data_IF_070839623826
#
_entry.id   IF_070839623826
#
_cell.length_a   1.000
_cell.length_b   1.000
_cell.length_c   1.000
_cell.angle_alpha   90.00
_cell.angle_beta   90.00
_cell.angle_gamma   90.00
#
_symmetry.space_group_name_H-M   'P 1'
#
loop_
_entity.id
_entity.type
_entity.pdbx_description
1 polymer ?
#
# COMPACT_ATOMS: atom_id res chain seq x y z
N UNK A 1 10.45 13.50 12.43
CA UNK A 1 10.33 12.88 13.56
C UNK A 1 11.47 11.59 13.60
N UNK A 2 11.01 10.50 12.86
CA UNK A 2 12.01 9.37 12.93
C UNK A 2 13.29 9.40 12.14
N UNK A 3 13.30 10.27 10.87
CA UNK A 3 14.71 10.58 10.66
C UNK A 3 15.38 12.13 11.55
N UNK A 4 14.37 12.37 12.47
CA UNK A 4 15.15 13.70 13.05
C UNK A 4 15.61 13.05 14.36
N UNK A 5 14.91 11.80 15.06
CA UNK A 5 15.67 11.09 15.94
C UNK A 5 17.18 10.35 14.88
N UNK A 6 17.07 9.66 14.26
CA UNK A 6 18.44 9.37 13.49
C UNK A 6 19.60 10.33 13.14
N UNK A 7 19.02 11.49 12.54
CA UNK A 7 19.85 12.73 12.75
C UNK A 7 20.79 12.85 14.08
N UNK A 8 19.76 13.09 14.46
CA UNK A 8 20.10 13.41 16.78
C UNK A 8 21.61 12.26 16.69
N UNK A 9 21.54 11.00 16.65
CA UNK A 9 22.30 10.24 16.48
C UNK A 9 23.47 9.95 15.66
N UNK A 10 23.10 9.70 14.46
CA UNK A 10 24.16 9.47 13.32
C UNK A 10 24.54 10.78 12.60
N UNK A 11 24.09 11.96 12.25
CA UNK A 11 23.92 12.89 11.38
C UNK A 11 23.53 12.61 10.00
N UNK A 12 24.28 12.79 8.98
CA UNK A 12 24.17 12.75 7.50
C UNK A 12 24.75 11.09 7.31
N UNK A 13 25.45 10.52 8.19
CA UNK A 13 25.48 9.22 7.41
C UNK A 13 24.47 8.35 7.43
N UNK A 14 24.66 8.00 5.62
CA UNK A 14 23.62 7.27 5.00
C UNK A 14 23.71 5.80 5.87
N UNK A 15 24.34 5.05 6.46
CA UNK A 15 24.39 3.49 6.67
C UNK A 15 23.79 3.77 7.71
N UNK A 16 23.76 4.65 8.74
CA UNK A 16 22.58 4.37 10.01
C UNK A 16 20.74 4.59 9.51
N UNK A 17 20.81 5.24 8.19
CA UNK A 17 19.30 5.69 7.70
C UNK A 17 19.10 4.04 7.45
N UNK A 18 19.97 3.48 6.23
CA UNK A 18 19.83 1.91 5.52
C UNK A 18 19.76 1.09 6.56
N UNK A 19 20.37 0.59 7.35
CA UNK A 19 20.10 0.29 9.15
C UNK A 19 18.34 -0.22 9.48
N UNK A 20 17.91 1.14 9.54
CA UNK A 20 17.32 1.12 10.24
C UNK A 20 15.87 1.11 9.40
N UNK A 21 15.82 1.08 8.03
CA UNK A 21 14.94 0.74 6.90
C UNK A 21 15.22 -0.95 6.69
N UNK A 22 16.58 -1.44 6.83
CA UNK A 22 16.25 -2.72 6.30
C UNK A 22 15.72 -3.35 7.81
N UNK A 23 15.84 -2.68 8.87
CA UNK A 23 15.26 -3.68 9.80
C UNK A 23 14.08 -3.28 10.25
N UNK A 24 13.66 -2.30 9.56
CA UNK A 24 11.99 -2.13 9.63
C UNK A 24 11.48 -3.26 8.32
N UNK A 25 11.70 -3.30 7.54
CA UNK A 25 11.69 -4.45 5.45
C UNK A 25 11.59 -5.71 6.97
N UNK A 26 12.40 -6.13 7.38
CA UNK A 26 12.64 -7.37 7.86
C UNK A 26 11.37 -7.58 9.14
N UNK A 27 10.93 -6.28 10.01
CA UNK A 27 10.17 -6.34 10.62
C UNK A 27 9.12 -6.72 9.80
N UNK A 28 8.33 -5.67 9.03
CA UNK A 28 7.31 -6.65 7.99
C UNK A 28 7.42 -7.86 7.31
N UNK A 29 8.12 -8.27 6.93
CA UNK A 29 8.18 -9.12 6.90
C UNK A 29 8.17 -10.53 8.39
N UNK A 30 8.72 -10.31 9.09
CA UNK A 30 8.23 -10.94 10.35
C UNK A 30 6.78 -10.95 10.52
N UNK A 31 6.17 -10.01 10.59
CA UNK A 31 4.51 -9.16 10.61
C UNK A 31 4.08 -10.00 9.93
N UNK A 32 4.18 -10.28 8.17
CA UNK A 32 3.71 -11.18 7.23
C UNK A 32 3.96 -12.81 7.51
N UNK A 33 4.98 -12.90 8.05
CA UNK A 33 5.02 -14.58 8.66
C UNK A 33 3.76 -15.04 9.61
N UNK A 34 3.48 -14.09 10.54
CA UNK A 34 3.00 -14.22 11.61
C UNK A 34 1.30 -14.16 10.94
N UNK A 35 1.06 -13.41 9.72
CA UNK A 35 0.01 -13.04 9.36
C UNK A 35 -0.19 -14.38 8.17
N UNK A 36 0.61 -14.60 7.75
CA UNK A 36 -0.06 -15.43 6.71
C UNK A 36 -0.11 -17.41 7.66
N UNK A 37 0.87 -17.38 8.81
CA UNK A 37 0.51 -18.31 9.86
C UNK A 37 -0.94 -18.16 10.10
N UNK A 38 -1.71 -17.35 10.77
CA UNK A 38 -2.71 -16.90 10.93
C UNK A 38 -3.71 -17.17 10.12
N UNK A 39 -3.34 -16.19 9.14
CA UNK A 39 -4.87 -16.86 7.40
C UNK A 39 -4.71 -18.59 7.53
N UNK A 40 -3.27 -19.32 7.36
CA UNK A 40 -3.44 -20.82 6.97
C UNK A 40 -4.46 -21.33 8.43
N UNK A 41 -4.38 -21.07 9.06
CA UNK A 41 -4.87 -21.43 10.87
C UNK A 41 -6.44 -21.71 10.56
N UNK A 42 -6.97 -19.99 10.72
CA UNK A 42 -7.99 -19.21 10.28
C UNK A 42 -8.95 -20.12 9.10
N UNK A 43 -8.23 -20.22 8.12
CA UNK A 43 -8.85 -20.80 6.72
C UNK A 43 -8.90 -21.97 6.74
N UNK A 44 -7.63 -22.84 7.33
CA UNK A 44 -7.33 -24.62 6.32
C UNK A 44 -7.15 -25.08 7.87
N UNK A 45 -7.83 -24.76 9.37
CA UNK A 45 -7.17 -25.12 10.58
C UNK A 45 -5.72 -26.18 10.69
N UNK A 46 -5.23 -25.75 9.73
CA UNK A 46 -3.83 -25.73 10.52
C UNK A 46 -2.05 -24.66 9.73
N UNK A 47 -1.40 -24.84 10.48
CA UNK A 47 -0.57 -23.95 10.29
C UNK A 47 0.78 -24.64 9.24
N UNK A 48 0.44 -23.34 7.96
CA UNK A 48 1.54 -24.58 7.26
C UNK A 48 2.88 -23.43 7.40
N UNK A 49 3.28 -23.46 8.34
CA UNK A 49 4.62 -23.07 8.28
C UNK A 49 5.78 -22.89 7.49
N UNK A 50 5.85 -23.74 6.87
CA UNK A 50 7.15 -23.82 5.73
C UNK A 50 6.58 -22.89 4.46
N UNK A 51 5.38 -22.90 4.32
CA UNK A 51 4.46 -22.29 3.26
C UNK A 51 4.76 -20.67 3.66
N UNK A 52 4.40 -20.77 4.63
CA UNK A 52 4.43 -19.01 5.27
C UNK A 52 5.74 -18.40 5.56
N UNK A 53 6.81 -19.09 5.45
CA UNK A 53 8.03 -18.88 5.73
C UNK A 53 8.80 -18.83 3.80
N UNK A 54 7.87 -19.51 3.19
CA UNK A 54 8.87 -19.31 1.82
C UNK A 54 7.94 -18.34 1.25
N UNK A 55 6.56 -17.62 1.30
CA UNK A 55 6.14 -16.78 0.84
C UNK A 55 6.79 -15.28 1.13
N UNK A 56 7.16 -15.52 2.88
CA UNK A 56 8.13 -14.16 3.42
C UNK A 56 9.49 -13.91 2.88
N UNK A 57 10.47 -15.24 2.64
CA UNK A 57 11.46 -15.24 1.87
C UNK A 57 11.54 -14.61 0.59
N UNK A 58 10.52 -14.80 -0.17
CA UNK A 58 10.18 -14.50 -1.79
C UNK A 58 9.69 -12.73 -1.02
N UNK A 59 8.68 -12.57 -0.58
CA UNK A 59 8.62 -10.88 0.01
C UNK A 59 9.88 -10.62 0.07
N UNK A 60 10.53 -10.33 1.49
CA UNK A 60 11.57 -9.97 1.74
C UNK A 60 12.71 -10.04 0.31
N UNK A 61 13.19 -10.86 -0.08
CA UNK A 61 14.50 -10.98 -0.93
C UNK A 61 13.66 -10.38 -2.31
N UNK A 62 12.62 -9.91 -3.18
CA UNK A 62 12.17 -9.77 -3.77
C UNK A 62 12.23 -8.22 -4.66
N UNK A 63 13.04 -7.37 -5.37
CA UNK A 63 13.47 -6.61 -5.65
C UNK A 63 12.66 -5.19 -5.87
N UNK A 64 11.12 -5.82 -5.90
CA UNK A 64 10.14 -4.46 -5.93
C UNK A 64 10.08 -4.23 -4.32
N UNK A 65 9.84 -5.28 -3.55
CA UNK A 65 10.12 -4.93 -1.89
C UNK A 65 11.32 -4.62 -1.57
N UNK A 66 12.56 -4.95 -1.69
CA UNK A 66 13.84 -4.52 -1.14
C UNK A 66 13.99 -3.63 -1.65
N UNK A 67 13.79 -2.76 -2.58
CA UNK A 67 13.81 -1.18 -3.02
C UNK A 67 13.49 -0.31 -2.05
N UNK A 68 12.26 -0.80 -1.03
CA UNK A 68 11.77 -0.32 0.27
C UNK A 68 13.21 0.27 1.09
N UNK A 69 13.63 -0.73 1.32
CA UNK A 69 14.45 -1.03 2.59
C UNK A 69 15.87 -0.13 2.11
N UNK A 70 16.28 -0.18 0.28
CA UNK A 70 17.40 0.40 0.19
C UNK A 70 17.18 2.02 0.41
N UNK A 71 16.14 2.47 0.01
CA UNK A 71 16.43 3.74 -0.34
C UNK A 71 15.68 4.63 1.44
N UNK A 72 16.48 5.02 1.44
CA UNK A 72 16.50 5.79 2.90
C UNK A 72 15.33 6.71 3.03
N UNK A 73 14.61 7.38 1.90
CA UNK A 73 13.28 8.07 2.29
C UNK A 73 11.67 7.40 2.34
N UNK A 74 12.07 6.28 1.81
CA UNK A 74 11.22 5.19 2.15
C UNK A 74 10.71 5.07 3.28
N UNK A 75 11.02 5.33 4.39
CA UNK A 75 10.95 4.80 5.67
C UNK A 75 9.59 4.74 6.47
N UNK A 76 8.65 5.71 5.74
CA UNK A 76 7.31 5.87 6.14
C UNK A 76 6.66 4.98 5.54
N UNK A 77 6.48 4.55 4.68
CA UNK A 77 6.06 3.15 3.97
C UNK A 77 6.25 1.81 4.66
N UNK A 78 7.38 1.64 5.07
CA UNK A 78 8.07 0.85 6.22
C UNK A 78 7.21 0.63 7.58
N UNK A 79 7.30 2.29 8.32
CA UNK A 79 6.14 2.01 9.40
C UNK A 79 4.91 1.74 9.08
N UNK A 80 4.14 2.56 7.82
CA UNK A 80 2.80 1.94 7.44
C UNK A 80 2.78 0.70 7.25
N UNK A 81 3.47 -0.30 6.66
CA UNK A 81 3.09 -1.83 6.65
C UNK A 81 3.44 -2.41 7.49
N UNK A 82 4.03 -2.01 8.53
CA UNK A 82 4.23 -2.25 10.13
C UNK A 82 3.05 -2.12 10.96
N UNK A 83 2.56 -0.66 10.94
CA UNK A 83 1.14 0.09 11.50
C UNK A 83 -0.26 -1.27 10.87
N UNK A 84 0.15 -1.59 9.77
CA UNK A 84 -1.30 -2.26 9.29
C UNK A 84 -1.08 -3.48 9.15
N UNK A 85 -0.16 -4.24 9.07
CA UNK A 85 -0.27 -6.03 9.43
C UNK A 85 -0.48 -5.82 11.11
N UNK A 86 0.62 -4.97 11.82
CA UNK A 86 0.11 -5.30 13.11
C UNK A 86 -1.21 -4.43 13.86
N UNK A 87 -1.95 -4.18 13.34
CA UNK A 87 -3.63 -3.72 13.36
C UNK A 87 -4.32 -4.67 13.11
N UNK A 88 -3.70 -5.41 12.31
CA UNK A 88 -4.60 -6.59 11.59
C UNK A 88 -4.22 -8.04 12.07
N UNK A 89 -3.16 -8.17 12.70
CA UNK A 89 -2.40 -9.12 13.15
C UNK A 89 -3.42 -9.32 15.10
N UNK A 90 -3.45 -7.85 15.60
CA UNK A 90 -4.60 -7.80 16.62
C UNK A 90 -5.54 -7.71 16.41
N UNK A 91 -6.36 -7.35 15.19
CA UNK A 91 -7.78 -7.99 15.03
C UNK A 91 -8.13 -9.12 14.26
N UNK A 92 -7.51 -10.19 13.87
CA UNK A 92 -7.48 -11.34 13.70
C UNK A 92 -7.12 -12.66 14.69
N UNK A 93 -6.71 -11.93 15.67
CA UNK A 93 -6.31 -12.86 16.96
C UNK A 93 -7.57 -13.63 17.54
N UNK A 94 -7.92 -14.86 17.71
CA UNK A 94 -8.89 -15.57 17.52
C UNK A 94 -10.16 -15.46 19.72
N UNK A 95 -8.85 -15.21 19.98
CA UNK A 95 -9.38 -14.44 21.66
C UNK A 95 -10.37 -12.89 21.21
N UNK A 96 -11.52 -13.05 22.49
CA UNK A 96 -12.43 -11.82 22.53
C UNK A 96 -11.70 -10.55 22.46
N UNK A 97 -12.38 -9.64 22.00
CA UNK A 97 -11.74 -7.90 21.84
C UNK A 97 -11.91 -7.22 23.40
N UNK A 98 -10.65 -7.04 23.73
CA UNK A 98 -10.36 -6.51 24.98
C UNK A 98 -10.52 -4.89 24.52
N UNK A 99 -10.39 -4.25 25.93
CA UNK A 99 -10.26 -2.62 25.51
C UNK A 99 -9.04 -2.30 25.17
N UNK A 100 -8.10 -3.06 25.91
CA UNK A 100 -6.09 -2.62 25.53
C UNK A 100 -6.07 -2.94 24.23
N UNK A 101 -6.43 -4.45 23.79
CA UNK A 101 -6.39 -4.78 22.38
C UNK A 101 -6.90 -3.61 21.13
N UNK A 102 -8.33 -3.10 21.72
CA UNK A 102 -8.62 -2.61 20.80
C UNK A 102 -8.16 -1.00 20.34
N UNK A 103 -7.60 -0.46 21.90
CA UNK A 103 -6.80 0.72 21.95
C UNK A 103 -5.19 1.07 21.11
N UNK A 104 -5.03 -0.41 21.35
CA UNK A 104 -3.36 -1.22 20.90
C UNK A 104 -4.08 -1.21 19.15
N UNK A 105 -4.64 -1.43 18.55
CA UNK A 105 -5.59 -1.08 16.72
C UNK A 105 -5.43 0.12 16.73
N UNK A 106 -6.49 0.81 17.60
CA UNK A 106 -6.40 2.45 16.86
C UNK A 106 -4.92 3.46 17.23
N UNK A 107 -4.32 2.99 18.07
CA UNK A 107 -2.77 3.49 18.33
C UNK A 107 -1.81 3.16 16.82
N UNK A 108 -1.97 2.03 16.85
CA UNK A 108 -1.27 1.21 15.12
C UNK A 108 -1.77 2.17 14.30
N UNK A 109 -3.04 2.03 14.17
CA UNK A 109 -3.91 3.19 12.61
C UNK A 109 -3.59 4.34 13.14
N UNK A 110 -3.51 5.09 14.06
CA UNK A 110 -2.86 6.81 14.19
C UNK A 110 -1.31 7.00 13.75
N UNK A 111 -0.28 5.81 14.42
CA UNK A 111 0.84 5.88 14.21
C UNK A 111 0.95 5.32 12.69
N UNK A 112 -0.05 5.19 12.01
CA UNK A 112 -0.13 4.84 10.83
C UNK A 112 -0.98 6.30 9.74
N UNK A 113 -0.92 6.82 10.10
CA UNK A 113 -1.90 8.22 9.64
C UNK A 113 -0.47 9.09 8.53
N UNK A 114 0.02 8.38 7.66
CA UNK A 114 0.90 9.04 6.86
C UNK A 114 0.08 9.22 5.30
N UNK A 115 0.76 9.56 4.39
CA UNK A 115 0.25 9.72 2.94
C UNK A 115 -0.66 9.14 2.64
N UNK A 116 0.25 7.81 2.70
CA UNK A 116 -0.56 6.85 1.53
C UNK A 116 -1.15 5.66 2.47
N UNK A 117 -1.39 5.69 3.59
CA UNK A 117 -2.58 4.69 4.34
C UNK A 117 -3.35 5.33 4.08
N UNK A 118 -3.63 6.18 5.30
CA UNK A 118 -5.15 7.15 5.25
C UNK A 118 -6.12 6.82 4.34
N UNK A 119 -6.39 6.29 3.28
CA UNK A 119 -7.10 4.99 2.76
C UNK A 119 -7.16 3.89 2.64
N UNK A 120 -6.47 3.43 3.65
CA UNK A 120 -6.05 1.83 3.51
C UNK A 120 -6.57 0.86 4.40
N UNK A 121 -5.83 1.42 5.15
CA UNK A 121 -6.51 0.58 6.77
C UNK A 121 -7.39 0.27 7.44
N UNK A 122 -8.71 1.11 7.14
CA UNK A 122 -10.17 0.91 7.16
C UNK A 122 -10.74 -0.55 6.89
N UNK A 123 -9.97 -0.29 4.93
CA UNK A 123 -10.62 -1.51 4.41
C UNK A 123 -9.87 -2.81 4.73
N UNK A 124 -8.67 -2.57 4.98
CA UNK A 124 -7.84 -3.47 5.22
C UNK A 124 -8.63 -4.82 6.43
N UNK A 125 -9.47 -4.24 7.43
CA UNK A 125 -9.73 -4.75 8.68
C UNK A 125 -11.29 -5.55 8.16
N UNK A 126 -11.83 -4.35 6.93
CA UNK A 126 -13.11 -5.36 6.43
C UNK A 126 -12.96 -6.35 5.98
N UNK A 127 -11.83 -6.54 5.10
CA UNK A 127 -11.05 -7.60 3.96
C UNK A 127 -10.54 -8.77 4.89
N UNK A 128 -9.92 -8.76 5.96
CA UNK A 128 -9.71 -9.48 6.81
C UNK A 128 -10.66 -10.34 7.48
N UNK A 129 -11.77 -10.09 7.76
CA UNK A 129 -13.36 -10.17 8.56
C UNK A 129 -14.08 -11.12 7.51
N UNK A 130 -14.22 -10.67 6.35
CA UNK A 130 -15.14 -11.00 5.42
C UNK A 130 -14.55 -11.97 4.99
N UNK A 131 -12.89 -12.62 4.91
CA UNK A 131 -12.47 -14.02 4.53
C UNK A 131 -12.12 -14.74 5.60
N UNK A 132 -12.40 -14.23 6.71
CA UNK A 132 -11.91 -15.36 7.87
C UNK A 132 -12.93 -15.62 8.80
N UNK A 133 -14.29 -14.89 8.79
CA UNK A 133 -15.83 -14.83 9.29
C UNK A 133 -16.94 -15.42 8.38
N UNK A 134 -17.88 -16.33 8.63
CA UNK A 134 -18.97 -16.57 8.26
C UNK A 134 -19.80 -15.48 7.96
N UNK A 135 -20.56 -15.77 7.10
CA UNK A 135 -21.68 -14.73 6.40
C UNK A 135 -22.40 -14.07 7.21
N UNK A 136 -22.60 -12.70 6.77
CA UNK A 136 -22.89 -11.80 7.81
C UNK A 136 -24.75 -11.86 8.57
N UNK A 137 -24.68 -12.56 9.63
CA UNK A 137 -26.67 -11.58 9.82
C UNK A 137 -26.12 -10.56 10.30
N UNK A 138 -27.60 -9.89 10.76
CA UNK A 138 -27.92 -8.07 10.27
C UNK A 138 -27.52 -7.84 11.57
N UNK A 139 -27.57 -8.23 12.49
CA UNK A 139 -27.59 -8.11 13.97
C UNK A 139 -25.64 -7.50 14.36
N UNK A 140 -25.51 -8.79 13.27
CA UNK A 140 -23.55 -8.65 13.35
C UNK A 140 -23.48 -7.09 12.94
N UNK A 141 -23.79 -6.63 11.11
CA UNK A 141 -23.62 -5.67 11.32
C UNK A 141 -23.91 -4.60 11.96
N UNK A 142 -24.45 -4.56 12.60
CA UNK A 142 -24.23 -2.87 13.26
C UNK A 142 -23.28 -3.06 14.31
N UNK A 143 -22.81 -4.15 15.09
CA UNK A 143 -21.56 -4.89 15.61
C UNK A 143 -20.30 -4.65 15.03
N UNK A 144 -20.33 -4.56 13.47
CA UNK A 144 -19.60 -4.11 12.65
C UNK A 144 -19.15 -2.99 12.68
N UNK A 145 -20.28 -2.21 12.00
CA UNK A 145 -20.13 -0.58 12.26
C UNK A 145 -19.70 0.02 13.44
N UNK A 146 -19.85 -0.57 14.45
CA UNK A 146 -19.71 0.36 15.39
C UNK A 146 -18.05 -0.17 15.80
N UNK A 147 -17.55 -1.10 15.29
CA UNK A 147 -16.04 -1.59 15.94
C UNK A 147 -15.37 -0.80 14.40
N UNK A 148 -15.66 -0.49 13.27
CA UNK A 148 -15.48 0.73 12.15
C UNK A 148 -15.29 1.85 12.69
N UNK A 149 -16.29 2.41 13.63
CA UNK A 149 -16.28 3.58 13.47
C UNK A 149 -15.25 4.67 14.26
N UNK A 150 -14.74 4.00 15.45
CA UNK A 150 -13.39 4.90 16.02
C UNK A 150 -12.85 4.90 14.80
N UNK A 151 -12.27 4.32 13.60
CA UNK A 151 -11.57 4.45 12.67
C UNK A 151 -11.87 5.46 11.96
N UNK A 152 -13.11 5.54 11.35
CA UNK A 152 -13.91 6.43 10.65
C UNK A 152 -13.38 7.99 11.45
N UNK A 153 -13.94 8.00 12.59
CA UNK A 153 -13.81 9.07 13.32
C UNK A 153 -12.67 9.89 13.24
N UNK A 154 -11.30 8.93 13.49
CA UNK A 154 -10.02 9.33 13.79
C UNK A 154 -9.85 10.01 11.94
N UNK A 155 -9.74 9.43 11.45
CA UNK A 155 -9.47 9.69 9.51
C UNK A 155 -10.44 10.87 9.23
N UNK A 156 -11.67 11.12 9.91
CA UNK A 156 -12.62 11.83 9.47
C UNK A 156 -12.32 12.84 10.15
N UNK A 157 -11.44 13.30 11.63
CA UNK A 157 -10.81 14.43 12.35
C UNK A 157 -9.58 14.64 11.57
N UNK A 158 -8.82 13.64 11.29
CA UNK A 158 -7.88 14.14 10.69
C UNK A 158 -8.01 14.74 9.07
N UNK A 159 -9.10 14.74 8.55
CA UNK A 159 -8.93 15.02 7.46
C UNK A 159 -9.50 16.62 7.65
N UNK A 160 -10.24 16.86 8.96
CA UNK A 160 -11.25 18.25 9.11
C UNK A 160 -10.00 18.81 9.53
N UNK A 161 -8.94 18.32 10.40
CA UNK A 161 -7.77 19.01 10.94
C UNK A 161 -7.16 19.43 9.63
N UNK A 162 -6.82 18.90 8.94
CA UNK A 162 -6.19 18.89 7.54
C UNK A 162 -6.78 19.84 6.84
N UNK A 163 -7.96 19.80 6.48
CA UNK A 163 -8.59 20.76 5.99
C UNK A 163 -8.59 22.53 6.54
N UNK A 164 -8.60 22.10 8.06
CA UNK A 164 -8.54 23.60 8.50
C UNK A 164 -6.87 24.15 8.97
N UNK A 165 -6.57 23.14 8.67
CA UNK A 165 -4.74 23.82 9.00
C UNK A 165 -3.91 24.15 7.31
N UNK A 166 -4.34 23.78 6.37
CA UNK A 166 -4.06 23.61 5.11
C UNK A 166 -4.90 24.44 4.08
N UNK A 167 -6.02 24.65 4.32
CA UNK A 167 -6.86 24.95 3.63
C UNK A 167 -7.84 24.26 2.45
N UNK A 168 -7.13 22.66 2.51
CA UNK A 168 -7.48 22.29 1.22
C UNK A 168 -7.65 20.23 2.26
N UNK A 169 -8.47 19.55 1.82
CA UNK A 169 -8.28 17.94 1.99
C UNK A 169 -7.20 17.30 0.93
N UNK A 170 -6.69 17.65 -0.14
CA UNK A 170 -5.67 17.35 -1.07
C UNK A 170 -4.52 17.70 -0.91
N UNK A 171 -3.39 17.54 -1.75
CA UNK A 171 -2.10 17.48 -1.77
C UNK A 171 -1.74 19.25 -2.32
N UNK A 172 -1.43 20.23 -1.47
CA UNK A 172 -1.27 21.69 -2.09
C UNK A 172 0.05 21.68 -3.26
N UNK A 173 0.96 20.93 -3.26
CA UNK A 173 2.07 21.19 -4.00
C UNK A 173 1.98 20.28 -5.42
N UNK A 174 0.79 19.84 -5.78
CA UNK A 174 0.47 18.81 -6.88
C UNK A 174 -0.18 19.39 -7.97
N UNK A 175 -0.06 19.55 -8.90
CA UNK A 175 -0.67 19.99 -10.26
C UNK A 175 -0.63 18.85 -11.38
N UNK A 176 -1.86 18.24 -12.33
CA UNK A 176 -2.28 17.53 -12.64
C UNK A 176 -1.81 18.02 -14.40
N UNK A 177 -0.85 17.53 -15.15
CA UNK A 177 -0.77 18.19 -16.63
C UNK A 177 -1.68 17.48 -17.45
N UNK A 178 -2.46 16.36 -17.07
CA UNK A 178 -3.11 15.71 -17.64
C UNK A 178 -4.86 15.95 -17.08
N UNK A 179 -5.40 15.12 -18.33
CA UNK A 179 -6.94 14.99 -18.15
C UNK A 179 -7.15 13.83 -17.78
N UNK A 180 -8.25 13.68 -17.10
CA UNK A 180 -9.09 12.42 -16.61
C UNK A 180 -9.10 11.24 -17.39
N UNK A 181 -9.44 11.81 -18.43
CA UNK A 181 -9.43 10.28 -19.06
C UNK A 181 -8.42 9.95 -19.15
N UNK A 182 -7.33 9.97 -20.24
CA UNK A 182 -5.79 9.40 -20.25
C UNK A 182 -5.06 8.81 -19.15
N UNK A 183 -5.32 9.46 -17.64
CA UNK A 183 -4.92 9.46 -16.54
C UNK A 183 -5.48 8.20 -16.10
N UNK A 184 -7.39 7.70 -16.35
CA UNK A 184 -7.59 6.50 -16.13
C UNK A 184 -7.26 5.31 -16.94
N UNK A 185 -7.34 5.43 -18.12
CA UNK A 185 -6.20 4.89 -19.23
C UNK A 185 -4.75 3.65 -18.43
N UNK A 186 -4.34 5.19 -18.37
CA UNK A 186 -2.84 4.83 -17.79
C UNK A 186 -2.71 4.19 -16.66
N UNK A 187 -3.93 4.54 -15.52
CA UNK A 187 -3.55 3.71 -14.25
C UNK A 187 -4.42 1.90 -14.85
N UNK A 188 -4.84 1.68 -15.63
CA UNK A 188 -5.29 0.59 -15.94
C UNK A 188 -4.12 -0.33 -16.93
N UNK A 189 -3.20 0.70 -17.90
CA UNK A 189 -2.25 -0.26 -17.45
C UNK A 189 -0.76 -0.46 -16.59
N UNK A 190 -0.77 0.67 -15.48
CA UNK A 190 -0.22 0.23 -14.80
C UNK A 190 -0.29 -0.85 -13.55
N UNK A 191 -1.83 -1.15 -13.71
CA UNK A 191 -1.86 -2.44 -12.89
C UNK A 191 -1.39 -3.52 -13.56
N UNK A 192 -1.49 -3.78 -14.87
CA UNK A 192 -0.10 -4.64 -15.55
C UNK A 192 0.69 -4.76 -15.30
N UNK A 193 1.45 -3.84 -15.43
CA UNK A 193 2.87 -3.64 -15.18
C UNK A 193 3.59 -3.79 -14.01
N UNK A 194 2.29 -3.49 -12.94
CA UNK A 194 2.38 -3.97 -11.29
C UNK A 194 2.77 -5.16 -11.38
N UNK A 195 1.55 -6.00 -12.18
CA UNK A 195 1.96 -7.30 -12.25
C UNK A 195 2.73 -7.95 -13.00
N UNK A 196 3.38 -7.80 -13.69
CA UNK A 196 4.53 -8.17 -14.58
C UNK A 196 5.92 -7.97 -13.79
N UNK A 197 6.15 -6.64 -13.24
CA UNK A 197 7.00 -6.29 -11.90
C UNK A 197 7.06 -7.61 -10.81
N UNK A 198 6.00 -8.36 -10.66
CA UNK A 198 5.97 -9.32 -9.62
C UNK A 198 6.81 -10.44 -10.30
N UNK A 199 6.42 -11.02 -11.33
CA UNK A 199 6.69 -12.16 -11.86
C UNK A 199 8.25 -11.87 -12.73
N UNK A 200 8.29 -10.99 -13.21
CA UNK A 200 9.55 -10.48 -13.90
C UNK A 200 9.73 -8.98 -13.97
N UNK A 201 11.15 -9.07 -12.64
CA UNK A 201 11.09 -7.70 -12.17
C UNK A 201 12.19 -6.83 -12.36
N UNK A 202 11.92 -6.73 -14.02
CA UNK A 202 12.68 -6.23 -15.47
C UNK A 202 12.36 -4.92 -15.50
N UNK A 203 13.23 -4.07 -15.63
CA UNK A 203 13.10 -1.83 -15.77
C UNK A 203 12.38 -1.62 -14.49
N UNK A 204 13.23 -1.97 -13.39
CA UNK A 204 12.79 -1.16 -12.37
C UNK A 204 13.26 0.40 -12.15
N UNK A 205 13.06 1.57 -12.96
CA UNK A 205 13.83 2.82 -12.28
C UNK A 205 13.39 3.43 -11.16
N UNK A 206 13.88 4.47 -10.82
CA UNK A 206 13.54 5.13 -9.82
C UNK A 206 12.31 6.13 -9.96
N UNK A 207 12.11 6.33 -11.10
CA UNK A 207 11.07 7.56 -12.32
C UNK A 207 10.68 6.81 -13.60
N UNK A 208 9.33 6.38 -13.53
CA UNK A 208 8.99 5.48 -14.48
C UNK A 208 7.97 6.69 -14.90
N UNK A 209 8.16 7.22 -16.40
CA UNK A 209 7.22 7.97 -17.23
C UNK A 209 6.57 7.66 -17.81
N UNK A 210 5.33 7.26 -17.69
CA UNK A 210 4.37 6.52 -17.86
C UNK A 210 3.91 6.83 -19.46
N UNK A 211 4.00 6.02 -20.64
CA UNK A 211 3.26 6.11 -21.62
C UNK A 211 2.54 6.59 -21.64
N UNK A 212 2.07 8.10 -22.93
CA UNK A 212 0.68 8.43 -22.73
C UNK A 212 0.00 7.09 -23.85
N UNK A 213 -1.48 7.29 -23.45
CA UNK A 213 -2.45 5.88 -23.86
C UNK A 213 -3.60 6.63 -24.43
N UNK A 214 -3.72 7.41 -25.83
CA UNK A 214 -4.97 8.16 -26.35
C UNK A 214 -5.92 7.43 -26.91
N UNK A 215 -5.88 5.77 -27.10
CA UNK A 215 -6.76 4.75 -27.70
C UNK A 215 -6.91 3.54 -27.11
N UNK A 216 -8.07 2.72 -26.84
CA UNK A 216 -8.76 1.83 -26.08
C UNK A 216 -8.16 0.75 -26.75
N UNK A 217 -7.39 0.93 -28.08
CA UNK A 217 -7.15 -0.31 -29.26
C UNK A 217 -5.81 -0.66 -28.90
N UNK A 218 -4.67 -0.13 -28.13
CA UNK A 218 -3.62 -0.47 -28.07
C UNK A 218 -3.43 -2.00 -27.52
N UNK A 219 -2.32 -2.65 -27.69
CA UNK A 219 -1.81 -4.10 -27.40
C UNK A 219 -1.46 -3.98 -25.84
N UNK A 220 -1.37 -3.12 -25.42
CA UNK A 220 -1.16 -3.35 -23.92
C UNK A 220 -2.17 -3.08 -23.32
N UNK A 221 -3.61 -2.68 -24.04
CA UNK A 221 -4.65 -2.34 -23.23
C UNK A 221 -5.43 -3.67 -23.79
N UNK A 222 -5.53 -4.18 -24.84
CA UNK A 222 -6.11 -5.90 -24.91
C UNK A 222 -5.52 -6.58 -24.21
N UNK A 223 -4.18 -6.32 -23.36
CA UNK A 223 -3.29 -7.05 -22.51
C UNK A 223 -4.09 -6.62 -21.08
N UNK A 224 -4.77 -5.49 -20.77
CA UNK A 224 -5.69 -5.64 -19.62
C UNK A 224 -6.83 -6.10 -19.97
N UNK A 225 -7.13 -6.48 -20.55
CA UNK A 225 -8.45 -7.26 -21.21
C UNK A 225 -8.23 -9.02 -20.43
N UNK A 226 -6.81 -9.31 -20.46
CA UNK A 226 -6.37 -10.67 -19.76
C UNK A 226 -6.96 -10.63 -18.59
N UNK A 227 -6.52 -9.30 -17.90
CA UNK A 227 -7.25 -8.58 -16.49
C UNK A 227 -9.05 -9.18 -16.36
N UNK A 228 -9.63 -9.24 -16.90
CA UNK A 228 -11.40 -9.71 -17.41
C UNK A 228 -11.28 -11.55 -17.25
N UNK A 229 -10.39 -11.89 -17.71
CA UNK A 229 -9.73 -13.26 -17.10
C UNK A 229 -9.45 -13.90 -16.17
N UNK A 230 -8.20 -13.18 -15.83
CA UNK A 230 -7.97 -13.46 -14.08
C UNK A 230 -9.06 -12.67 -13.48
N UNK A 231 -9.72 -11.86 -13.15
CA UNK A 231 -11.47 -11.99 -12.37
C UNK A 231 -12.40 -12.80 -12.87
N UNK A 232 -12.65 -13.11 -14.20
CA UNK A 232 -13.52 -14.55 -14.25
C UNK A 232 -13.30 -16.03 -13.18
N UNK A 233 -11.70 -16.01 -13.79
CA UNK A 233 -11.23 -16.94 -12.97
C UNK A 233 -11.23 -16.56 -11.61
N UNK A 234 -10.67 -15.42 -10.98
CA UNK A 234 -11.20 -14.99 -9.59
C UNK A 234 -12.56 -15.44 -9.20
N UNK A 235 -13.19 -14.90 -9.61
CA UNK A 235 -14.98 -14.87 -9.34
C UNK A 235 -15.32 -16.55 -9.45
N UNK A 236 -15.05 -17.43 -10.48
CA UNK A 236 -15.00 -18.96 -10.46
C UNK A 236 -14.18 -19.92 -9.83
N UNK A 237 -13.42 -19.40 -8.81
CA UNK A 237 -13.02 -19.81 -7.65
C UNK A 237 -13.93 -19.14 -6.61
N UNK A 238 -13.82 -17.93 -6.61
CA UNK A 238 -14.62 -17.28 -5.13
C UNK A 238 -16.49 -17.80 -4.59
N UNK A 239 -16.39 -17.95 -5.97
CA UNK A 239 -17.98 -18.69 -6.18
C UNK A 239 -18.14 -20.97 -5.22
N UNK A 240 -16.77 -20.81 -5.49
CA UNK A 240 -16.80 -22.49 -4.48
C UNK A 240 -16.50 -22.17 -2.81
N UNK A 241 -16.80 -20.85 -2.26
CA UNK A 241 -16.82 -21.33 -0.70
C UNK A 241 -15.78 -21.68 0.21
N UNK A 242 -14.96 -22.61 -0.20
CA UNK A 242 -13.85 -23.14 0.62
C UNK A 242 -13.04 -22.10 0.84
N UNK A 243 -11.99 -22.64 1.75
CA UNK A 243 -10.80 -22.36 2.20
C UNK A 243 -9.83 -21.61 1.49
N UNK A 244 -9.45 -22.05 0.03
CA UNK A 244 -8.59 -21.97 -0.90
C UNK A 244 -9.63 -20.34 -2.15
N UNK A 245 -10.90 -20.21 -1.87
CA UNK A 245 -11.73 -19.24 -2.14
C UNK A 245 -11.60 -18.47 -1.41
N UNK A 246 -11.59 -18.55 -0.22
CA UNK A 246 -11.22 -17.07 0.81
C UNK A 246 -10.07 -16.45 0.79
N UNK A 247 -9.01 -17.73 1.11
CA UNK A 247 -7.59 -16.85 0.79
C UNK A 247 -7.63 -16.07 -0.72
N UNK A 248 -7.83 -16.54 -1.44
CA UNK A 248 -7.87 -15.73 -2.86
C UNK A 248 -8.77 -14.35 -2.96
N UNK A 249 -10.08 -14.21 -1.90
CA UNK A 249 -10.73 -13.64 -2.09
C UNK A 249 -10.23 -12.42 -1.06
N UNK A 250 -9.54 -12.93 -0.20
CA UNK A 250 -8.20 -11.86 1.04
C UNK A 250 -7.28 -11.63 0.09
N UNK A 251 -6.74 -11.77 -0.70
CA UNK A 251 -5.50 -11.44 -1.71
C UNK A 251 -5.58 -10.30 -2.60
N UNK A 252 -7.27 -11.00 -3.24
CA UNK A 252 -7.12 -9.77 -4.23
C UNK A 252 -7.23 -8.64 -3.91
N UNK A 253 -8.86 -8.46 -3.35
CA UNK A 253 -8.97 -7.08 -2.18
C UNK A 253 -8.22 -6.71 -1.61
N UNK A 254 -7.35 -7.64 -0.79
CA UNK A 254 -5.86 -6.82 -0.06
C UNK A 254 -5.45 -6.30 -0.99
N UNK A 255 -4.66 -6.68 -2.09
CA UNK A 255 -4.08 -5.92 -3.24
C UNK A 255 -4.50 -4.82 -3.68
N UNK A 256 -5.80 -4.71 -4.60
CA UNK A 256 -6.39 -3.69 -4.89
C UNK A 256 -6.73 -2.71 -3.67
N UNK A 257 -6.86 -2.96 -2.50
CA UNK A 257 -6.77 -1.74 -1.11
C UNK A 257 -5.74 -0.91 -1.18
N UNK A 258 -4.36 -1.77 -1.36
CA UNK A 258 -3.07 -1.51 -1.25
C UNK A 258 -2.47 -0.18 -2.22
N UNK A 259 -2.88 -0.61 -3.45
CA UNK A 259 -3.11 -0.08 -4.74
C UNK A 259 -4.11 1.42 -4.86
N UNK A 260 -5.57 1.18 -4.07
CA UNK A 260 -6.25 2.09 -4.47
C UNK A 260 -6.05 3.50 -4.09
N UNK A 261 -5.19 4.01 -3.24
CA UNK A 261 -4.65 5.19 -3.42
C UNK A 261 -3.67 5.94 -4.29
N UNK A 262 -3.27 5.41 -5.15
CA UNK A 262 -2.11 5.73 -6.04
C UNK A 262 -3.29 5.80 -7.42
N UNK A 263 -4.27 4.94 -6.95
CA UNK A 263 -5.55 5.30 -8.41
C UNK A 263 -6.82 6.40 -8.08
N UNK A 264 -6.39 7.26 -6.96
CA UNK A 264 -7.40 7.74 -6.09
C UNK A 264 -7.98 8.65 -7.10
N UNK A 265 -9.04 8.72 -7.57
CA UNK A 265 -9.75 10.02 -8.71
C UNK A 265 -10.43 11.19 -7.92
N UNK A 266 -10.21 11.11 -6.80
CA UNK A 266 -10.63 12.39 -6.00
C UNK A 266 -9.43 13.43 -5.51
N UNK A 267 -7.71 13.22 -5.80
CA UNK A 267 -6.96 13.79 -5.49
C UNK A 267 -7.22 14.99 -6.52
N UNK A 268 -8.13 15.96 -6.25
CA UNK A 268 -8.01 17.06 -7.23
C UNK A 268 -6.57 17.67 -6.95
N UNK A 269 -5.79 18.02 -7.89
CA UNK A 269 -4.72 18.50 -8.55
C UNK A 269 -3.46 17.23 -7.23
N UNK A 270 -3.07 16.18 -8.17
CA UNK A 270 -1.71 16.88 -9.51
C UNK A 270 -0.68 15.75 -8.51
N UNK A 271 -0.64 14.40 -8.39
CA UNK A 271 0.75 14.07 -8.06
C UNK A 271 0.90 13.07 -8.35
N UNK A 272 -0.17 12.17 -8.96
CA UNK A 272 -1.01 10.82 -9.59
C UNK A 272 0.54 10.10 -10.62
N UNK A 273 1.04 11.41 -11.59
CA UNK A 273 2.02 10.85 -12.54
C UNK A 273 3.01 10.50 -11.84
N UNK A 274 3.58 10.76 -10.64
CA UNK A 274 5.08 10.27 -10.12
C UNK A 274 4.66 9.25 -9.27
N UNK A 275 3.67 9.21 -8.20
CA UNK A 275 3.02 8.23 -7.17
C UNK A 275 3.03 6.58 -7.34
N UNK A 276 2.68 6.77 -8.78
CA UNK A 276 2.83 4.93 -9.39
C UNK A 276 4.25 4.10 -9.13
N UNK A 277 5.46 5.11 -9.68
CA UNK A 277 6.35 4.40 -9.92
C UNK A 277 7.60 5.38 -9.05
N UNK A 278 7.55 6.61 -9.13
CA UNK A 278 8.33 7.75 -8.79
C UNK A 278 8.37 8.60 -7.13
N UNK A 279 9.35 8.25 -6.18
CA UNK A 279 9.22 8.38 -4.86
C UNK A 279 10.01 9.59 -4.99
N UNK A 280 9.18 10.45 -4.34
CA UNK A 280 9.75 12.23 -4.81
C UNK A 280 11.12 12.35 -3.63
N UNK A 281 12.01 12.08 -5.31
CA UNK A 281 13.12 13.55 -4.59
C UNK A 281 13.07 14.73 -5.25
N UNK A 282 13.01 15.86 -3.66
CA UNK A 282 13.12 17.12 -4.19
C UNK A 282 14.86 17.78 -3.86
N UNK A 283 15.52 17.37 -5.12
CA UNK A 283 16.45 18.09 -5.11
C UNK A 283 16.32 19.66 -5.25
N UNK A 284 16.88 20.77 -4.16
CA UNK A 284 16.44 22.20 -4.31
C UNK A 284 17.40 22.59 -5.38
N UNK A 285 17.14 22.84 -6.94
CA UNK A 285 17.65 22.80 -7.82
C UNK A 285 17.86 24.04 -8.33
N UNK A 286 16.54 25.62 -8.05
CA UNK A 286 16.47 26.96 -8.29
C UNK A 286 17.54 27.38 -7.74
N UNK A 287 18.86 27.96 -8.00
CA UNK A 287 20.16 28.76 -7.80
C UNK A 287 21.01 28.30 -8.91
N UNK A 288 21.06 28.32 -9.94
CA UNK A 288 21.95 28.44 -10.67
C UNK A 288 22.07 29.09 -12.26
N UNK A 289 22.48 30.06 -12.41
CA UNK A 289 21.81 30.87 -13.79
C UNK A 289 22.55 30.07 -15.09
N UNK A 290 22.00 30.55 -16.14
CA UNK A 290 22.31 30.47 -17.40
C UNK A 290 23.71 30.49 -18.00
N UNK A 291 24.77 29.03 -17.97
CA UNK A 291 25.66 29.31 -18.74
C UNK A 291 25.92 28.02 -19.68
N UNK A 292 25.80 28.26 -20.56
CA UNK A 292 25.98 27.41 -21.49
C UNK A 292 26.47 27.44 -23.00
N UNK A 293 27.29 26.73 -23.62
CA UNK A 293 28.19 26.46 -24.99
C UNK A 293 28.72 27.97 -24.98
N UNK A 294 30.46 27.90 -25.02
CA UNK A 294 31.05 27.79 -26.05
C UNK A 294 32.65 26.70 -25.96
N UNK A 295 32.55 26.06 -26.38
CA UNK A 295 34.14 25.22 -26.87
C UNK A 295 33.49 24.03 -27.86
N UNK A 296 33.65 24.76 -28.98
CA UNK A 296 33.91 23.65 -30.40
C UNK A 296 34.28 24.74 -31.43
N UNK A 297 35.39 24.31 -32.09
CA UNK A 297 35.95 24.65 -33.04
C UNK A 297 36.72 25.93 -32.54
#
# INVERSE_FOLDING_TARGET
MTYTLNYYVGKLDPFGYRVINLLGHVGVGFLLFLLSRRLFFLLFGTEQSVLSFLLVLFFVVHPVNAIVALYTFNRSDILAALASVGAILLFLRPKPLTPSRYVGMVALFVIGLDRTIRRRAPGDLIVGRLCCRAPMRLNSFRAQVRLHLPFWIVLGLYFAARAAYFGSIGDLEAESPWDRWPYVVTQIVSLVRYLQCVFVPAGLSLDHMPKHYDSLAEPAILLSAAGLWFSRAGWMVVRKGTAVSRLVLFSVLWFLIQLAPSSSFTDHDGLCGKSVVSIPIRTSAHSYPRILCRFSG
#
